data_IF_259477353053
#
_entry.id   IF_259477353053
#
_cell.length_a   1.000
_cell.length_b   1.000
_cell.length_c   1.000
_cell.angle_alpha   90.00
_cell.angle_beta   90.00
_cell.angle_gamma   90.00
#
_symmetry.space_group_name_H-M   'P 1'
#
loop_
_entity.id
_entity.type
_entity.pdbx_description
1 polymer ?
#
# COMPACT_ATOMS: atom_id res chain seq x y z
N UNK A 1 -20.03 7.76 -3.18
CA UNK A 1 -20.07 8.69 -4.59
C UNK A 1 -21.31 9.07 -3.62
N UNK A 2 -21.31 10.61 -3.91
CA UNK A 2 -22.40 11.54 -3.41
C UNK A 2 -23.52 11.70 -4.56
N UNK A 3 -24.59 11.38 -3.88
CA UNK A 3 -26.05 11.37 -4.50
C UNK A 3 -26.22 12.63 -4.49
N UNK A 4 -27.30 13.42 -5.48
CA UNK A 4 -28.01 14.65 -5.34
C UNK A 4 -28.58 14.78 -4.36
N UNK A 5 -29.09 13.92 -3.51
CA UNK A 5 -29.71 13.62 -2.43
C UNK A 5 -28.83 14.63 -1.00
N UNK A 6 -27.53 14.03 -0.69
CA UNK A 6 -27.07 14.01 -0.09
C UNK A 6 -26.04 15.43 0.02
N UNK A 7 -25.71 15.79 -1.27
CA UNK A 7 -24.79 16.82 -1.45
C UNK A 7 -25.75 18.10 -1.77
N UNK A 8 -27.64 18.31 -2.00
CA UNK A 8 -28.58 19.06 -1.56
C UNK A 8 -28.29 18.99 -0.32
N UNK A 9 -28.41 17.87 0.48
CA UNK A 9 -28.32 18.33 2.06
C UNK A 9 -27.66 19.26 2.83
N UNK A 10 -26.11 18.88 2.60
CA UNK A 10 -24.94 19.49 2.72
C UNK A 10 -24.72 20.80 2.64
N UNK A 11 -25.38 21.19 0.95
CA UNK A 11 -25.73 22.49 1.01
C UNK A 11 -26.60 23.45 1.54
N UNK A 12 -27.51 23.06 1.48
CA UNK A 12 -28.97 23.39 2.77
C UNK A 12 -28.37 23.33 4.00
N UNK A 13 -27.90 22.81 4.59
CA UNK A 13 -27.24 23.08 5.81
C UNK A 13 -26.37 23.98 6.10
N UNK A 14 -25.55 24.12 5.22
CA UNK A 14 -24.27 25.26 5.34
C UNK A 14 -24.69 26.38 4.86
N UNK A 15 -26.15 26.40 4.05
CA UNK A 15 -26.27 27.66 3.83
C UNK A 15 -27.39 28.03 4.77
N UNK A 16 -28.00 27.23 6.28
CA UNK A 16 -28.66 27.82 6.86
C UNK A 16 -30.56 28.52 6.12
N UNK A 17 -30.23 28.48 5.07
CA UNK A 17 -31.41 28.95 4.30
C UNK A 17 -32.55 28.24 2.84
N UNK A 18 -33.27 28.00 3.06
CA UNK A 18 -33.47 27.46 1.46
C UNK A 18 -33.66 28.53 0.35
N UNK A 19 -32.87 27.26 -0.62
CA UNK A 19 -32.36 27.94 -2.01
C UNK A 19 -32.84 27.39 -2.77
N UNK A 20 -32.99 28.23 -4.32
CA UNK A 20 -33.39 27.78 -5.51
C UNK A 20 -32.17 26.56 -5.67
N UNK A 21 -33.36 24.98 -6.75
CA UNK A 21 -32.30 24.49 -7.02
C UNK A 21 -31.32 24.74 -8.10
N UNK A 22 -31.61 26.03 -8.82
CA UNK A 22 -30.35 26.41 -9.88
C UNK A 22 -28.95 26.86 -9.09
N UNK A 23 -29.06 27.50 -7.64
CA UNK A 23 -28.30 27.76 -6.87
C UNK A 23 -27.71 26.10 -6.22
N UNK A 24 -28.26 26.02 -5.51
CA UNK A 24 -27.94 24.06 -5.10
C UNK A 24 -27.40 23.29 -6.00
N UNK A 25 -27.68 23.35 -7.32
CA UNK A 25 -26.93 22.54 -8.66
C UNK A 25 -25.44 23.19 -8.76
N UNK A 26 -25.72 24.76 -9.03
CA UNK A 26 -24.69 25.23 -9.07
C UNK A 26 -23.12 24.77 -8.07
N UNK A 27 -23.56 25.15 -6.58
CA UNK A 27 -22.96 24.61 -5.65
C UNK A 27 -22.22 23.55 -5.62
N UNK A 28 -23.21 22.42 -6.28
CA UNK A 28 -22.89 20.86 -6.07
C UNK A 28 -22.18 20.77 -7.44
N UNK A 29 -21.93 21.44 -8.35
CA UNK A 29 -21.10 21.13 -9.22
C UNK A 29 -19.75 21.26 -9.03
N UNK A 30 -19.46 22.83 -8.31
CA UNK A 30 -18.21 23.10 -7.63
C UNK A 30 -17.71 22.52 -6.82
N UNK A 31 -18.73 21.49 -5.84
CA UNK A 31 -18.38 20.40 -5.05
C UNK A 31 -18.05 19.25 -6.01
N UNK A 32 -17.69 19.12 -6.71
CA UNK A 32 -17.42 17.86 -7.17
C UNK A 32 -19.02 16.87 -7.94
N UNK A 33 -20.15 17.35 -7.83
CA UNK A 33 -21.20 16.35 -8.14
C UNK A 33 -21.11 15.87 -9.67
N UNK A 34 -20.81 14.82 -10.35
CA UNK A 34 -20.81 14.05 -11.42
C UNK A 34 -22.18 14.19 -11.91
N UNK A 35 -22.44 14.61 -13.16
CA UNK A 35 -23.80 14.17 -13.80
C UNK A 35 -23.26 13.87 -15.33
N UNK A 36 -23.92 13.25 -15.98
CA UNK A 36 -24.25 13.03 -17.34
C UNK A 36 -25.38 13.70 -18.59
N UNK A 37 -26.02 14.56 -17.03
CA UNK A 37 -27.41 15.15 -17.93
C UNK A 37 -27.05 16.43 -18.43
N UNK A 38 -28.06 16.54 -19.54
CA UNK A 38 -27.64 18.17 -20.12
C UNK A 38 -28.62 19.06 -19.11
N UNK A 39 -29.23 18.66 -18.45
CA UNK A 39 -30.08 20.07 -17.28
C UNK A 39 -29.99 19.14 -15.93
N UNK A 40 -28.52 19.55 -15.30
CA UNK A 40 -28.78 19.09 -13.79
C UNK A 40 -29.12 19.53 -12.78
N UNK A 41 -30.01 20.95 -13.03
CA UNK A 41 -31.14 21.52 -12.45
C UNK A 41 -31.58 21.29 -12.04
N UNK A 42 -32.90 20.74 -13.43
CA UNK A 42 -33.87 19.69 -13.58
C UNK A 42 -34.01 18.76 -12.92
N UNK A 43 -32.79 17.82 -12.84
CA UNK A 43 -32.58 16.44 -11.92
C UNK A 43 -32.03 16.92 -10.85
N UNK A 44 -31.98 17.75 -10.19
CA UNK A 44 -31.91 18.38 -8.98
C UNK A 44 -33.25 18.81 -8.49
N UNK A 45 -34.62 19.00 -8.79
CA UNK A 45 -35.44 19.89 -8.53
C UNK A 45 -36.00 18.59 -8.65
N UNK A 46 -36.18 17.73 -9.99
CA UNK A 46 -36.82 16.45 -9.60
C UNK A 46 -36.81 15.79 -8.13
N UNK A 47 -35.17 15.61 -8.12
CA UNK A 47 -34.98 14.32 -7.33
C UNK A 47 -35.13 14.88 -5.99
N UNK A 48 -35.44 16.02 -5.75
CA UNK A 48 -35.91 16.76 -4.22
C UNK A 48 -37.40 16.73 -4.09
N UNK A 49 -37.73 17.23 -5.08
CA UNK A 49 -39.75 16.58 -5.37
C UNK A 49 -39.95 15.21 -5.06
N UNK A 50 -39.53 14.11 -5.52
CA UNK A 50 -39.43 12.41 -5.18
C UNK A 50 -39.43 12.40 -4.39
N UNK A 51 -38.30 13.31 -3.48
CA UNK A 51 -38.16 12.71 -2.08
C UNK A 51 -38.80 12.78 -1.00
N UNK A 52 -39.32 14.20 -1.59
CA UNK A 52 -40.80 15.22 -0.33
C UNK A 52 -41.90 14.27 -0.76
N UNK A 53 -42.28 14.07 -1.83
CA UNK A 53 -43.66 13.50 -2.29
C UNK A 53 -43.47 11.67 -1.99
N UNK A 54 -42.60 10.90 -1.91
CA UNK A 54 -42.47 9.86 -1.33
C UNK A 54 -42.16 9.65 0.27
N UNK A 55 -41.71 10.17 0.93
CA UNK A 55 -41.14 10.91 2.47
C UNK A 55 -42.11 11.07 3.22
N UNK A 56 -43.27 12.09 2.73
CA UNK A 56 -44.09 13.19 2.95
C UNK A 56 -43.00 14.34 4.45
N UNK A 57 -43.60 13.95 5.10
CA UNK A 57 -42.70 14.67 6.84
C UNK A 57 -41.70 13.90 7.48
N UNK A 58 -41.25 12.65 6.48
CA UNK A 58 -40.03 11.55 7.07
C UNK A 58 -39.23 12.02 5.95
N UNK A 59 -39.32 13.21 4.98
CA UNK A 59 -38.46 14.05 4.36
C UNK A 59 -37.23 14.51 4.90
N UNK A 60 -36.39 14.69 4.26
CA UNK A 60 -35.07 15.44 4.94
C UNK A 60 -34.97 17.27 4.68
N UNK A 61 -36.06 17.15 3.42
CA UNK A 61 -36.20 18.32 2.85
C UNK A 61 -37.93 18.70 2.55
N UNK A 62 -37.74 20.06 2.33
CA UNK A 62 -39.24 20.92 2.79
C UNK A 62 -39.16 21.57 1.31
N UNK A 63 -40.76 21.84 0.42
CA UNK A 63 -40.31 22.73 -0.33
C UNK A 63 -41.04 24.10 0.17
N UNK A 64 -40.29 24.98 -0.18
CA UNK A 64 -40.22 26.37 0.56
C UNK A 64 -41.21 27.35 -0.77
N UNK A 65 -40.45 27.07 -1.59
CA UNK A 65 -41.78 27.53 -3.09
C UNK A 65 -41.43 27.05 -4.40
N UNK A 66 -41.52 27.80 -5.55
CA UNK A 66 -41.51 27.28 -7.05
C UNK A 66 -39.80 27.20 -6.84
N UNK A 67 -39.78 25.46 -7.12
CA UNK A 67 -38.36 25.36 -7.20
C UNK A 67 -37.59 25.59 -5.98
N UNK A 68 -37.74 25.99 -4.67
CA UNK A 68 -37.30 26.28 -3.79
C UNK A 68 -37.10 25.62 -2.73
N UNK A 69 -35.80 24.83 -2.05
CA UNK A 69 -36.16 23.83 -1.09
C UNK A 69 -35.49 24.22 -0.01
N UNK A 70 -35.68 23.61 1.19
CA UNK A 70 -35.08 23.82 2.42
C UNK A 70 -34.60 22.37 3.27
N UNK A 71 -34.31 22.55 4.03
CA UNK A 71 -34.51 21.36 5.51
C UNK A 71 -35.72 21.25 5.95
N UNK A 72 -35.73 20.16 6.66
CA UNK A 72 -37.25 19.86 7.37
C UNK A 72 -36.52 19.63 8.96
N UNK A 73 -36.87 21.28 9.19
CA UNK A 73 -36.39 20.66 11.04
C UNK A 73 -36.90 19.77 11.75
N UNK A 74 -38.18 19.41 11.42
CA UNK A 74 -38.89 17.95 11.99
C UNK A 74 -38.24 16.79 11.89
N UNK A 75 -37.48 17.13 11.19
CA UNK A 75 -36.77 15.31 11.03
C UNK A 75 -35.27 15.41 11.40
N UNK A 76 -35.30 14.55 12.44
CA UNK A 76 -34.10 14.41 13.43
C UNK A 76 -33.28 13.73 12.89
N UNK A 77 -32.35 13.75 11.55
CA UNK A 77 -31.49 13.07 10.80
C UNK A 77 -30.42 12.53 11.81
N UNK A 78 -30.55 11.23 12.27
CA UNK A 78 -29.39 10.41 12.95
C UNK A 78 -27.87 11.11 12.13
N UNK A 79 -27.51 12.73 12.85
CA UNK A 79 -26.03 12.89 11.84
C UNK A 79 -25.49 11.92 12.63
N UNK A 80 -25.16 10.66 11.16
CA UNK A 80 -23.63 10.23 11.19
C UNK A 80 -22.80 11.05 11.19
N UNK A 81 -22.03 11.48 12.14
CA UNK A 81 -20.98 12.06 12.56
C UNK A 81 -19.83 10.63 11.70
N UNK A 82 -19.92 11.16 10.70
CA UNK A 82 -17.78 10.84 9.86
C UNK A 82 -17.49 11.92 10.63
N UNK A 83 -17.17 11.24 11.80
CA UNK A 83 -15.81 11.83 12.43
C UNK A 83 -14.59 11.85 11.39
N UNK A 84 -14.48 13.03 10.75
CA UNK A 84 -13.24 13.20 9.82
C UNK A 84 -12.08 12.85 10.79
N UNK A 85 -11.89 11.39 11.33
CA UNK A 85 -10.39 11.47 11.57
C UNK A 85 -9.63 12.11 10.68
N UNK A 86 -8.73 13.41 11.03
CA UNK A 86 -7.90 14.07 10.88
C UNK A 86 -6.83 12.91 10.80
N UNK A 87 -6.89 12.27 9.36
CA UNK A 87 -5.57 11.46 9.52
C UNK A 87 -4.46 12.25 9.87
N UNK A 88 -3.85 12.04 10.91
CA UNK A 88 -2.46 12.38 11.21
C UNK A 88 -1.89 11.41 10.20
N UNK A 89 -1.13 12.27 9.19
CA UNK A 89 -0.49 11.75 8.58
C UNK A 89 1.44 11.63 9.75
N UNK A 90 1.45 10.57 9.98
CA UNK A 90 2.88 10.23 10.48
C UNK A 90 4.06 10.31 9.19
N UNK A 91 5.11 11.04 9.76
CA UNK A 91 6.29 10.82 8.35
C UNK A 91 7.28 9.85 9.55
N UNK A 92 7.64 8.89 8.64
CA UNK A 92 8.87 8.62 8.99
C UNK A 92 10.28 9.49 9.43
N UNK A 93 10.88 9.66 10.03
CA UNK A 93 11.74 10.72 10.22
C UNK A 93 13.36 10.61 8.97
N UNK A 94 13.56 11.60 9.01
CA UNK A 94 14.81 11.86 7.82
C UNK A 94 15.78 10.94 8.39
N UNK A 95 16.02 11.17 9.86
CA UNK A 95 17.15 10.79 10.76
C UNK A 95 17.08 9.45 11.04
N UNK A 96 16.84 8.46 9.91
CA UNK A 96 17.14 7.00 10.37
C UNK A 96 18.43 6.66 9.94
N UNK A 97 19.27 6.28 10.54
CA UNK A 97 20.55 5.68 9.83
C UNK A 97 20.47 4.73 8.81
N UNK A 98 21.34 5.01 8.34
CA UNK A 98 21.06 3.12 7.43
C UNK A 98 21.22 1.97 7.90
N UNK A 99 22.34 1.74 9.35
CA UNK A 99 22.24 1.32 9.96
C UNK A 99 20.85 0.56 10.62
N UNK A 100 19.94 1.68 10.72
CA UNK A 100 19.01 1.29 11.53
C UNK A 100 17.61 1.08 10.30
N UNK A 101 17.84 1.55 9.43
CA UNK A 101 16.73 0.87 8.11
C UNK A 101 17.13 -0.07 7.81
N UNK A 102 18.30 -0.53 8.21
CA UNK A 102 18.83 -1.83 7.98
C UNK A 102 17.88 -3.45 8.26
N UNK A 103 18.24 -2.72 10.22
CA UNK A 103 17.57 -3.27 11.53
C UNK A 103 16.25 -3.81 11.09
N UNK A 104 15.65 -2.46 11.08
CA UNK A 104 14.06 -2.33 10.42
C UNK A 104 13.72 -3.31 9.26
N UNK A 105 14.07 -3.60 8.19
CA UNK A 105 13.81 -4.25 6.86
C UNK A 105 14.50 -5.84 7.26
N UNK A 106 15.24 -6.19 8.22
CA UNK A 106 15.84 -7.69 8.79
C UNK A 106 14.59 -7.98 9.75
N UNK A 107 14.18 -7.13 10.67
CA UNK A 107 13.32 -7.02 11.06
C UNK A 107 11.74 -7.72 10.36
N UNK A 108 11.47 -6.79 9.83
CA UNK A 108 9.99 -6.95 9.20
C UNK A 108 10.12 -8.47 7.98
N UNK A 109 11.15 -8.81 7.24
CA UNK A 109 11.22 -9.80 6.47
C UNK A 109 11.58 -10.97 7.54
N UNK A 110 11.68 -10.98 8.40
CA UNK A 110 11.63 -12.13 10.05
C UNK A 110 10.23 -12.01 10.34
N UNK A 111 9.63 -11.03 10.76
CA UNK A 111 8.21 -11.27 10.97
C UNK A 111 7.42 -11.59 9.55
N UNK A 112 7.56 -11.36 8.43
CA UNK A 112 7.06 -12.15 7.19
C UNK A 112 6.96 -13.55 7.46
N UNK A 113 8.22 -13.67 7.44
CA UNK A 113 8.77 -15.45 7.64
C UNK A 113 7.74 -16.13 8.46
N UNK A 114 8.01 -15.56 10.07
CA UNK A 114 7.58 -16.05 11.19
C UNK A 114 5.52 -15.74 10.64
N UNK A 115 5.03 -15.05 10.48
CA UNK A 115 3.80 -14.91 10.12
C UNK A 115 2.96 -15.81 9.25
N UNK A 116 3.82 -15.97 7.90
CA UNK A 116 2.91 -16.49 6.64
C UNK A 116 3.93 -17.77 6.54
N UNK A 117 5.24 -18.32 7.31
CA UNK A 117 5.84 -19.75 7.45
C UNK A 117 4.87 -20.52 8.28
N UNK A 118 4.62 -21.41 7.91
CA UNK A 118 4.00 -22.31 9.04
C UNK A 118 4.61 -22.94 10.11
N UNK A 119 4.11 -23.66 11.06
CA UNK A 119 4.86 -23.48 12.19
C UNK A 119 6.68 -24.15 11.85
N UNK A 120 6.70 -24.53 10.84
CA UNK A 120 8.08 -25.61 10.16
C UNK A 120 9.18 -24.95 10.52
N UNK A 121 9.09 -23.22 10.26
CA UNK A 121 10.32 -22.60 10.34
C UNK A 121 10.87 -21.96 11.59
N UNK A 122 11.89 -21.76 11.72
CA UNK A 122 12.31 -20.90 12.79
C UNK A 122 13.71 -19.53 12.22
N UNK A 123 13.20 -18.52 12.11
CA UNK A 123 14.32 -17.36 12.12
C UNK A 123 15.21 -17.40 13.03
N UNK A 124 16.48 -16.78 13.14
CA UNK A 124 18.18 -16.73 13.89
C UNK A 124 18.42 -15.16 13.18
N UNK A 125 18.90 -14.66 13.96
CA UNK A 125 19.32 -13.21 13.83
C UNK A 125 21.12 -13.11 14.25
N UNK A 126 21.79 -13.56 13.08
CA UNK A 126 23.38 -13.72 13.83
C UNK A 126 24.08 -12.29 14.84
N UNK A 127 24.69 -12.67 15.62
CA UNK A 127 25.36 -11.51 16.84
C UNK A 127 26.20 -11.11 15.94
N UNK A 128 27.19 -11.37 15.00
CA UNK A 128 28.07 -11.37 13.83
C UNK A 128 27.58 -10.74 12.63
N UNK A 129 27.82 -9.83 11.91
CA UNK A 129 27.51 -9.93 10.31
C UNK A 129 28.89 -9.52 9.55
N UNK A 130 29.87 -11.03 9.80
CA UNK A 130 30.68 -11.07 9.45
C UNK A 130 30.83 -11.32 7.95
N UNK A 131 29.99 -12.00 7.37
CA UNK A 131 29.93 -12.55 5.69
C UNK A 131 28.46 -12.01 4.98
N UNK A 132 27.99 -11.04 5.85
CA UNK A 132 27.04 -10.35 5.01
C UNK A 132 25.53 -11.56 5.29
N UNK A 133 25.26 -12.21 6.22
CA UNK A 133 24.48 -12.78 6.72
C UNK A 133 23.16 -12.29 7.56
N UNK A 134 22.11 -11.99 6.87
CA UNK A 134 21.44 -11.01 7.76
C UNK A 134 20.53 -11.93 8.79
N UNK A 135 20.08 -13.24 8.38
CA UNK A 135 18.76 -13.85 8.69
C UNK A 135 19.74 -15.23 8.27
N UNK A 136 19.38 -16.42 9.43
CA UNK A 136 19.64 -17.56 9.36
C UNK A 136 18.03 -18.31 9.56
N UNK A 137 17.51 -19.07 8.28
CA UNK A 137 16.45 -19.46 8.60
C UNK A 137 16.11 -21.00 8.86
N UNK A 138 16.13 -21.84 9.12
CA UNK A 138 15.86 -23.09 9.69
C UNK A 138 14.91 -23.45 9.46
N UNK A 139 14.47 -25.26 9.15
CA UNK A 139 13.38 -26.46 9.06
C UNK A 139 13.55 -27.05 10.47
N UNK A 140 12.59 -26.56 11.49
CA UNK A 140 12.08 -27.48 12.37
C UNK A 140 12.28 -28.77 12.52
N UNK A 141 12.94 -29.38 13.16
CA UNK A 141 13.12 -30.86 13.15
C UNK A 141 14.08 -31.77 12.26
N UNK A 142 14.74 -30.81 11.38
CA UNK A 142 15.64 -30.96 10.22
C UNK A 142 17.08 -30.23 10.09
N UNK A 143 18.03 -30.48 9.72
CA UNK A 143 19.54 -29.87 9.66
C UNK A 143 19.13 -28.99 8.40
N UNK A 144 18.27 -28.73 7.66
CA UNK A 144 17.71 -27.58 6.57
C UNK A 144 18.00 -26.40 6.83
N UNK A 145 18.42 -25.86 6.43
CA UNK A 145 19.18 -24.36 6.98
C UNK A 145 19.01 -23.39 5.57
N UNK A 146 18.92 -22.31 5.28
CA UNK A 146 19.03 -21.32 4.77
C UNK A 146 19.81 -19.77 5.07
N UNK A 147 21.04 -19.38 4.43
CA UNK A 147 21.44 -18.34 4.86
C UNK A 147 20.83 -17.57 3.74
N UNK A 148 20.30 -15.88 4.69
CA UNK A 148 19.66 -14.86 3.66
C UNK A 148 20.17 -13.62 4.11
N UNK A 149 20.98 -12.39 3.03
CA UNK A 149 21.37 -11.76 2.77
C UNK A 149 19.78 -10.77 2.49
N UNK A 150 19.62 -9.28 3.04
CA UNK A 150 18.89 -8.83 2.80
C UNK A 150 19.89 -7.05 2.79
N UNK A 151 18.80 -6.50 1.56
CA UNK A 151 19.51 -5.54 1.00
C UNK A 151 17.94 -4.56 0.60
N UNK A 152 18.12 -3.33 1.43
CA UNK A 152 16.78 -2.50 1.76
C UNK A 152 16.50 -1.67 0.95
N UNK A 153 15.68 -0.71 0.14
CA UNK A 153 15.72 0.66 0.05
C UNK A 153 14.50 1.10 0.62
N UNK A 154 14.80 2.58 1.28
CA UNK A 154 13.88 3.06 1.81
C UNK A 154 13.26 4.62 0.98
N UNK A 155 11.84 4.88 0.47
CA UNK A 155 11.65 5.78 -0.38
C UNK A 155 9.83 6.10 -0.28
N UNK A 156 9.87 7.12 -1.01
CA UNK A 156 8.40 7.39 -1.22
C UNK A 156 7.82 7.24 -2.59
N UNK A 157 8.73 7.00 -3.80
CA UNK A 157 8.39 7.07 -4.94
C UNK A 157 8.37 5.65 -5.53
N UNK A 158 6.90 5.25 -6.32
CA UNK A 158 6.95 3.81 -6.65
C UNK A 158 8.13 3.85 -7.65
N UNK A 159 7.91 4.70 -8.70
CA UNK A 159 8.79 4.74 -9.87
C UNK A 159 10.49 4.18 -9.99
N UNK A 160 10.95 4.88 -8.39
CA UNK A 160 12.46 4.58 -8.20
C UNK A 160 12.55 3.13 -8.70
N UNK A 161 13.85 3.13 -9.53
CA UNK A 161 14.93 2.45 -9.54
C UNK A 161 15.78 1.64 -8.55
N UNK A 162 15.17 0.10 -8.06
CA UNK A 162 16.27 -0.08 -7.03
C UNK A 162 17.24 -0.80 -7.60
N UNK A 163 18.15 -0.09 -6.53
CA UNK A 163 19.76 -0.45 -7.16
C UNK A 163 20.53 -1.31 -5.61
N UNK A 164 21.09 -2.34 -5.67
CA UNK A 164 21.79 -2.74 -4.63
C UNK A 164 23.02 -3.05 -5.19
N UNK A 165 24.10 -3.15 -4.43
CA UNK A 165 25.29 -4.32 -4.40
C UNK A 165 25.81 -4.98 -3.04
N UNK A 166 26.18 -6.07 -3.46
CA UNK A 166 26.59 -6.84 -2.48
C UNK A 166 28.27 -7.41 -2.69
N UNK A 167 29.14 -7.60 -1.68
CA UNK A 167 30.26 -8.33 -1.66
C UNK A 167 30.53 -9.67 -2.60
N UNK A 168 31.14 -10.33 -3.61
CA UNK A 168 31.16 -11.50 -4.15
C UNK A 168 31.61 -12.14 -3.39
N UNK A 169 32.61 -11.84 -2.12
CA UNK A 169 32.95 -12.88 -1.02
C UNK A 169 32.28 -13.29 -0.37
N UNK A 170 30.74 -12.58 0.02
CA UNK A 170 29.85 -12.84 1.15
C UNK A 170 28.74 -13.64 0.18
N UNK A 171 29.44 -13.90 -1.01
CA UNK A 171 28.22 -14.96 -2.05
C UNK A 171 28.63 -15.97 -2.16
N UNK A 172 28.22 -17.22 -1.61
CA UNK A 172 28.43 -18.40 -1.60
C UNK A 172 28.14 -19.34 -2.51
N UNK A 173 27.72 -20.11 -4.15
CA UNK A 173 27.51 -20.70 -5.46
C UNK A 173 26.99 -21.74 -4.71
N UNK A 174 25.76 -21.46 -4.07
CA UNK A 174 24.70 -22.54 -3.36
C UNK A 174 23.31 -22.03 -3.16
N UNK A 175 22.44 -23.12 -2.85
CA UNK A 175 21.31 -23.14 -3.12
C UNK A 175 20.40 -22.91 -1.63
N UNK A 176 21.00 -23.18 -0.34
CA UNK A 176 21.37 -22.72 0.87
C UNK A 176 21.26 -21.21 1.62
N UNK A 177 21.84 -20.36 0.00
CA UNK A 177 21.99 -19.22 0.40
C UNK A 177 21.17 -18.52 -0.52
N UNK A 178 20.46 -17.17 -0.29
CA UNK A 178 19.83 -16.16 -1.06
C UNK A 178 19.78 -15.17 -0.50
N UNK A 179 19.39 -14.14 -1.20
CA UNK A 179 19.27 -12.72 -1.20
C UNK A 179 17.74 -12.33 -1.56
N UNK A 180 17.36 -11.20 0.13
CA UNK A 180 16.03 -10.55 -0.59
C UNK A 180 16.15 -9.27 -0.77
N UNK A 181 16.07 -8.71 -1.90
CA UNK A 181 15.63 -7.22 -2.24
C UNK A 181 14.00 -7.14 -1.68
N UNK A 182 14.03 -5.93 -0.95
CA UNK A 182 13.04 -5.39 -0.36
C UNK A 182 13.00 -3.77 -0.42
N UNK A 183 11.83 -3.24 -0.73
CA UNK A 183 11.76 -1.88 -0.52
C UNK A 183 10.89 -1.55 0.36
N UNK A 184 10.93 -0.14 1.11
CA UNK A 184 10.43 -0.10 2.13
C UNK A 184 9.56 1.51 1.92
N UNK A 185 8.19 1.72 1.79
CA UNK A 185 7.43 2.49 1.79
C UNK A 185 7.51 3.20 3.07
N UNK A 186 8.01 4.90 2.72
CA UNK A 186 7.96 5.58 3.94
C UNK A 186 6.77 6.45 3.90
N UNK A 187 5.96 6.44 3.08
CA UNK A 187 4.55 7.10 3.27
C UNK A 187 3.67 5.81 4.31
N UNK A 188 3.92 4.61 3.54
CA UNK A 188 3.00 3.49 4.29
C UNK A 188 3.35 3.05 5.19
N UNK A 189 4.98 3.19 5.53
CA UNK A 189 5.57 2.99 6.99
C UNK A 189 5.65 1.34 7.33
N UNK A 190 5.72 0.78 6.09
CA UNK A 190 5.52 -0.63 5.75
C UNK A 190 6.58 -1.19 4.39
N UNK A 191 7.01 -2.79 4.27
CA UNK A 191 7.57 -2.91 3.18
C UNK A 191 6.49 -2.93 1.62
N UNK A 192 6.93 -2.35 1.06
CA UNK A 192 6.16 -2.81 -0.51
C UNK A 192 5.33 -3.75 -0.68
N UNK A 193 4.55 -4.19 -1.35
CA UNK A 193 3.87 -5.99 -1.67
C UNK A 193 4.74 -6.50 -1.81
N UNK A 194 5.69 -6.07 -2.96
CA UNK A 194 6.59 -7.07 -3.42
C UNK A 194 7.93 -7.25 -3.01
N UNK A 195 8.41 -8.47 -3.19
CA UNK A 195 9.74 -8.30 -2.72
C UNK A 195 10.25 -9.34 -4.04
N UNK A 196 12.31 -8.88 -3.91
CA UNK A 196 12.90 -10.23 -5.06
C UNK A 196 13.32 -11.58 -3.82
N UNK A 197 12.98 -12.26 -4.28
CA UNK A 197 13.81 -13.20 -3.31
C UNK A 197 14.71 -14.54 -4.54
N UNK A 198 16.12 -14.03 -4.54
CA UNK A 198 17.50 -14.28 -5.52
C UNK A 198 17.83 -15.71 -5.02
N UNK A 199 17.73 -16.89 -5.45
CA UNK A 199 19.01 -17.90 -5.28
C UNK A 199 20.16 -17.25 -5.30
N UNK A 200 21.54 -17.52 -4.51
CA UNK A 200 22.65 -17.09 -4.38
C UNK A 200 23.22 -17.65 -5.74
N UNK A 201 23.13 -18.93 -6.84
CA UNK A 201 23.44 -19.30 -7.79
C UNK A 201 23.04 -18.47 -9.00
N UNK A 202 21.56 -18.02 -8.76
CA UNK A 202 20.98 -17.08 -9.89
C UNK A 202 21.36 -15.89 -9.56
N UNK A 203 21.58 -15.23 -8.46
CA UNK A 203 22.20 -14.28 -8.34
C UNK A 203 23.61 -13.64 -8.66
N UNK A 204 24.52 -14.49 -8.47
CA UNK A 204 25.27 -14.88 -9.22
C UNK A 204 25.95 -14.68 -10.46
N UNK A 205 24.80 -15.37 -11.01
CA UNK A 205 24.89 -15.79 -12.77
C UNK A 205 24.49 -14.79 -13.64
N UNK A 206 23.13 -13.97 -12.78
CA UNK A 206 22.28 -12.81 -13.79
C UNK A 206 23.17 -11.67 -13.08
N UNK A 207 23.38 -11.36 -11.71
CA UNK A 207 23.90 -9.77 -11.35
C UNK A 207 25.14 -9.51 -12.16
N UNK A 208 25.24 -8.14 -13.01
CA UNK A 208 26.36 -7.51 -13.27
C UNK A 208 27.93 -7.18 -11.89
N UNK A 209 28.76 -7.76 -12.58
CA UNK A 209 30.02 -8.03 -11.80
C UNK A 209 30.31 -6.10 -12.18
N UNK A 210 30.96 -5.99 -11.11
CA UNK A 210 30.90 -3.94 -10.88
C UNK A 210 32.58 -4.42 -9.75
N UNK A 211 33.47 -3.21 -9.87
CA UNK A 211 34.51 -2.78 -9.41
C UNK A 211 35.46 -4.18 -9.13
N UNK A 212 35.91 -4.25 -10.71
CA UNK A 212 36.81 -5.67 -11.27
C UNK A 212 36.23 -6.65 -10.60
N UNK A 213 34.82 -7.55 -10.46
CA UNK A 213 34.36 -8.50 -10.56
C UNK A 213 34.10 -8.67 -8.77
N UNK A 214 34.92 -7.95 -7.91
CA UNK A 214 34.69 -7.46 -6.23
C UNK A 214 32.96 -7.43 -5.71
N UNK A 215 32.05 -6.88 -6.51
CA UNK A 215 31.15 -6.35 -6.11
C UNK A 215 29.71 -6.92 -7.14
N UNK A 216 28.76 -7.73 -6.74
CA UNK A 216 27.82 -8.33 -7.42
C UNK A 216 26.58 -6.96 -7.66
N UNK A 217 25.81 -6.49 -8.93
CA UNK A 217 25.01 -5.38 -9.00
C UNK A 217 23.89 -5.76 -9.23
N UNK A 218 22.58 -5.47 -8.46
CA UNK A 218 21.21 -5.76 -8.67
C UNK A 218 20.50 -4.32 -8.96
N UNK A 219 19.98 -4.37 -10.32
CA UNK A 219 19.05 -3.25 -10.69
C UNK A 219 17.54 -3.54 -10.99
N UNK A 220 16.59 -3.28 -10.55
CA UNK A 220 15.13 -3.85 -10.97
C UNK A 220 14.24 -2.06 -10.76
N UNK A 221 13.29 -2.25 -11.72
CA UNK A 221 11.95 -1.53 -11.32
C UNK A 221 11.07 -2.02 -10.31
N UNK A 222 10.32 -1.76 -9.80
CA UNK A 222 9.70 -1.73 -8.70
C UNK A 222 8.11 -2.10 -9.92
N UNK A 223 8.22 -1.47 -10.60
CA UNK A 223 6.59 -2.29 -11.33
C UNK A 223 7.43 -3.24 -12.44
N UNK A 224 6.49 -4.50 -12.40
CA UNK A 224 6.89 -5.77 -13.68
C UNK A 224 6.80 -5.33 -14.71
N UNK A 225 7.31 -5.51 -15.82
CA UNK A 225 7.66 -5.00 -17.08
C UNK A 225 8.65 -6.24 -17.45
N UNK A 226 8.02 -6.85 -18.60
CA UNK A 226 8.36 -8.12 -19.49
C UNK A 226 9.78 -8.50 -19.84
N UNK A 227 10.34 -7.04 -19.72
CA UNK A 227 11.77 -7.11 -20.36
C UNK A 227 13.21 -6.82 -18.75
N UNK A 228 12.54 -7.09 -17.62
CA UNK A 228 13.35 -7.50 -16.56
C UNK A 228 13.80 -8.77 -16.43
N UNK A 229 15.35 -9.07 -16.42
CA UNK A 229 15.28 -10.26 -15.83
C UNK A 229 15.21 -10.85 -14.73
N UNK A 230 15.23 -9.80 -13.48
CA UNK A 230 14.72 -10.15 -11.88
C UNK A 230 13.05 -10.10 -11.76
N UNK A 231 12.44 -9.98 -13.20
CA UNK A 231 10.92 -10.18 -12.55
C UNK A 231 10.66 -11.78 -12.32
N UNK A 232 11.06 -12.47 -12.71
CA UNK A 232 11.11 -13.89 -12.20
C UNK A 232 11.18 -14.03 -10.75
N UNK A 233 11.93 -13.07 -10.20
CA UNK A 233 12.33 -13.35 -8.72
C UNK A 233 11.16 -12.49 -7.90
N UNK A 234 10.48 -11.41 -8.63
CA UNK A 234 9.86 -10.95 -7.76
C UNK A 234 8.10 -11.56 -7.39
N UNK A 235 8.07 -11.84 -5.92
CA UNK A 235 7.11 -12.49 -5.19
C UNK A 235 6.31 -11.54 -4.38
N UNK A 236 4.70 -11.75 -4.20
CA UNK A 236 4.41 -11.32 -2.90
C UNK A 236 5.62 -11.62 -1.41
N UNK A 237 4.90 -10.63 -0.92
CA UNK A 237 6.10 -10.34 0.51
C UNK A 237 5.39 -11.13 1.55
N UNK A 238 4.06 -11.92 1.52
CA UNK A 238 3.32 -12.65 2.14
C UNK A 238 3.72 -14.29 1.63
N UNK A 239 4.28 -14.83 0.38
CA UNK A 239 4.64 -15.59 -0.24
C UNK A 239 6.26 -16.00 0.13
N UNK A 240 6.98 -15.17 0.36
CA UNK A 240 8.34 -15.61 1.05
C UNK A 240 8.48 -16.67 1.95
N UNK A 241 7.96 -17.10 2.68
CA UNK A 241 8.02 -18.48 3.75
C UNK A 241 7.72 -19.45 2.87
N UNK A 242 6.89 -19.64 1.78
CA UNK A 242 6.88 -21.06 0.81
C UNK A 242 7.80 -21.13 0.17
N UNK A 243 8.27 -19.95 -0.71
CA UNK A 243 9.85 -20.09 -1.31
C UNK A 243 11.03 -20.29 -0.59
N UNK A 244 11.15 -20.15 0.29
CA UNK A 244 11.92 -20.23 1.33
C UNK A 244 11.95 -21.93 1.56
N UNK A 245 10.62 -22.17 1.73
CA UNK A 245 10.42 -23.61 1.80
C UNK A 245 10.14 -24.53 0.88
N UNK A 246 10.11 -23.93 -0.70
CA UNK A 246 10.21 -24.35 -1.67
C UNK A 246 11.99 -24.63 -2.25
N UNK A 247 12.57 -23.84 -1.49
CA UNK A 247 14.32 -23.46 -1.70
C UNK A 247 15.08 -24.76 -0.88
N UNK A 248 14.59 -25.19 -0.24
CA UNK A 248 14.71 -25.84 1.11
C UNK A 248 14.49 -27.36 0.60
N UNK A 249 13.78 -27.56 -0.27
CA UNK A 249 13.11 -28.80 -0.90
C UNK A 249 14.81 -29.02 -1.85
N UNK A 250 15.65 -28.27 -2.06
CA UNK A 250 16.67 -28.52 -3.09
C UNK A 250 17.91 -28.56 -2.79
N UNK A 251 17.86 -28.41 -1.42
CA UNK A 251 18.89 -28.69 -0.61
C UNK A 251 19.00 -29.63 0.14
#
# INVERSE_FOLDING_TARGET
MNTFKDIAYQILKESGKPLHSKDITKIALKKGLMTTGKTPEATMSATLIVDINNKKEKSRFIKAGPSIFGLNENVIVPVKIEVIKEEKVYKISKDVSSRQKGDIAEARIAELITLYGDTTLACYKPISDDEGIDLIVKEKGSLKTMYIQIKSRFGDNPDEIFTATTKTSGMVDNYSMAVVFCYFDTEEGDLWDYLWFVSAPDFIKHSNKLTGGNMLGFVAGRQKKESNKWDNYLIDKRDLANQIIAQMKRI
#
